data_IF_305987128035
#
_entry.id   IF_305987128035
#
_cell.length_a   1.000
_cell.length_b   1.000
_cell.length_c   1.000
_cell.angle_alpha   90.00
_cell.angle_beta   90.00
_cell.angle_gamma   90.00
#
_symmetry.space_group_name_H-M   'P 1'
#
loop_
_entity.id
_entity.type
_entity.pdbx_description
1 polymer ?
#
# COMPACT_ATOMS: atom_id res chain seq x y z
N UNK A 1 40.99 -7.91 -14.38
CA UNK A 1 40.41 -6.78 -14.01
C UNK A 1 39.39 -6.51 -14.55
N UNK A 2 38.55 -5.59 -13.49
CA UNK A 2 36.92 -4.94 -13.76
C UNK A 2 37.19 -3.60 -14.63
N UNK A 3 36.48 -3.63 -15.65
CA UNK A 3 36.32 -2.49 -16.55
C UNK A 3 35.59 -1.36 -15.86
N UNK A 4 36.30 -0.61 -16.08
CA UNK A 4 35.47 0.84 -15.62
C UNK A 4 34.07 1.15 -16.50
N UNK A 5 34.00 1.08 -17.34
CA UNK A 5 32.90 0.93 -18.05
C UNK A 5 31.37 -0.01 -17.63
N UNK A 6 32.04 -1.03 -16.82
CA UNK A 6 30.24 -1.63 -16.26
C UNK A 6 29.95 -0.93 -14.94
N UNK A 7 30.50 0.04 -14.22
CA UNK A 7 30.43 0.59 -12.78
C UNK A 7 29.24 1.84 -13.66
N UNK A 8 29.93 2.54 -14.51
CA UNK A 8 29.08 3.59 -14.84
C UNK A 8 27.94 2.99 -15.85
N UNK A 9 27.90 1.68 -16.63
CA UNK A 9 26.50 1.53 -17.48
C UNK A 9 25.07 0.97 -16.05
N UNK A 10 25.91 0.42 -14.60
CA UNK A 10 24.91 0.09 -14.03
C UNK A 10 24.37 1.29 -13.45
N UNK A 11 25.42 1.99 -13.30
CA UNK A 11 24.99 3.49 -12.65
C UNK A 11 23.61 4.18 -13.43
N UNK A 12 24.09 3.94 -14.95
CA UNK A 12 22.67 4.61 -15.54
C UNK A 12 21.56 3.44 -16.11
N UNK A 13 21.98 2.28 -15.69
CA UNK A 13 20.71 1.33 -15.97
C UNK A 13 19.52 1.69 -14.20
N UNK A 14 20.49 2.07 -13.20
CA UNK A 14 19.55 2.50 -12.15
C UNK A 14 19.18 3.41 -12.08
N UNK A 15 19.45 4.51 -12.76
CA UNK A 15 18.63 6.23 -12.67
C UNK A 15 17.86 5.64 -14.24
N UNK A 16 17.61 5.34 -15.36
CA UNK A 16 16.48 4.54 -15.91
C UNK A 16 15.22 3.99 -15.40
N UNK A 17 16.00 3.20 -14.54
CA UNK A 17 14.95 1.94 -13.54
C UNK A 17 14.19 2.78 -13.04
N UNK A 18 14.42 3.89 -11.92
CA UNK A 18 14.37 4.41 -11.30
C UNK A 18 12.77 5.93 -12.14
N UNK A 19 13.24 6.12 -12.88
CA UNK A 19 12.72 6.87 -14.33
C UNK A 19 11.37 5.95 -14.63
N UNK A 20 11.44 4.77 -14.74
CA UNK A 20 10.48 3.79 -15.21
C UNK A 20 9.28 4.15 -13.91
N UNK A 21 9.83 3.79 -12.72
CA UNK A 21 8.72 3.71 -11.82
C UNK A 21 8.16 4.94 -11.98
N UNK A 22 8.62 6.15 -11.78
CA UNK A 22 8.15 7.52 -11.54
C UNK A 22 7.33 7.79 -12.82
N UNK A 23 7.15 7.30 -13.69
CA UNK A 23 6.23 7.40 -14.64
C UNK A 23 5.55 6.15 -15.08
N UNK A 24 4.86 5.49 -14.04
CA UNK A 24 3.95 4.61 -13.98
C UNK A 24 2.82 4.86 -13.56
N UNK A 25 1.71 4.42 -15.06
CA UNK A 25 0.41 5.19 -14.71
C UNK A 25 -0.21 4.30 -13.52
N UNK A 26 0.10 3.02 -13.41
CA UNK A 26 -0.35 2.20 -12.55
C UNK A 26 -0.50 2.77 -10.95
N UNK A 27 0.71 3.24 -11.13
CA UNK A 27 1.30 3.68 -9.38
C UNK A 27 0.31 5.68 -9.27
N UNK A 28 0.20 5.87 -10.30
CA UNK A 28 -0.11 7.17 -9.75
C UNK A 28 -1.69 7.39 -8.84
N UNK A 29 -1.75 8.00 -8.22
CA UNK A 29 -2.89 8.35 -7.01
C UNK A 29 -3.63 9.40 -7.47
N UNK A 30 -4.75 9.59 -7.11
CA UNK A 30 -5.85 10.50 -8.27
C UNK A 30 -6.58 10.62 -6.56
N UNK A 31 -6.12 11.59 -5.72
CA UNK A 31 -6.67 12.04 -4.21
C UNK A 31 -7.32 13.79 -4.77
N UNK A 32 -8.16 14.12 -4.58
CA UNK A 32 -8.76 15.54 -4.38
C UNK A 32 -7.55 16.10 -4.20
N UNK A 33 -7.45 15.97 -2.89
CA UNK A 33 -6.06 16.91 -1.90
C UNK A 33 -4.14 16.65 -2.29
N UNK A 34 -4.38 15.58 -2.80
CA UNK A 34 -2.96 15.24 -3.47
C UNK A 34 -3.13 14.39 -4.48
N UNK A 35 -2.04 14.46 -5.72
CA UNK A 35 -2.27 14.09 -7.21
C UNK A 35 -0.71 13.62 -7.12
N UNK A 36 -0.36 12.62 -7.04
CA UNK A 36 1.03 12.24 -6.75
C UNK A 36 1.25 10.82 -7.74
N UNK A 37 2.71 10.89 -8.21
CA UNK A 37 3.09 9.78 -8.96
C UNK A 37 3.62 9.08 -7.92
N UNK A 38 4.02 7.86 -7.85
CA UNK A 38 5.10 7.18 -7.27
C UNK A 38 6.27 7.91 -7.59
N UNK A 39 7.34 8.08 -6.04
CA UNK A 39 8.86 8.67 -6.12
C UNK A 39 9.79 8.00 -5.96
N UNK A 40 10.72 7.64 -6.58
CA UNK A 40 11.87 7.07 -5.95
C UNK A 40 12.81 8.10 -5.52
N UNK A 41 13.41 8.41 -4.85
CA UNK A 41 13.96 8.98 -4.03
C UNK A 41 15.76 8.53 -3.89
N UNK A 42 15.89 7.40 -4.37
CA UNK A 42 17.08 6.45 -3.96
C UNK A 42 17.23 5.76 -5.69
N UNK A 43 17.69 5.64 -6.14
CA UNK A 43 17.79 4.71 -7.26
C UNK A 43 18.89 3.43 -7.30
N UNK A 44 19.64 3.73 -5.78
CA UNK A 44 20.58 2.39 -5.47
C UNK A 44 19.26 1.41 -5.06
N UNK A 45 18.89 1.68 -4.65
CA UNK A 45 17.51 0.63 -3.72
C UNK A 45 16.52 -0.25 -4.38
N UNK A 46 16.63 0.49 -5.83
CA UNK A 46 15.40 0.20 -6.71
C UNK A 46 15.50 -1.34 -6.52
N UNK A 47 16.76 -2.29 -7.41
CA UNK A 47 16.82 -3.40 -7.52
C UNK A 47 16.72 -4.11 -5.98
N UNK A 48 17.17 -3.43 -4.88
CA UNK A 48 16.73 -4.41 -3.41
C UNK A 48 15.29 -4.81 -3.29
N UNK A 49 14.48 -3.54 -3.81
CA UNK A 49 12.90 -3.57 -3.76
C UNK A 49 12.30 -5.24 -4.01
N UNK A 50 13.40 -5.85 -5.69
CA UNK A 50 12.93 -6.79 -5.46
C UNK A 50 13.22 -8.28 -4.82
N UNK A 51 13.87 -8.19 -3.63
CA UNK A 51 14.70 -8.86 -2.77
C UNK A 51 14.32 -8.61 -1.16
N UNK A 52 12.89 -8.08 -1.34
CA UNK A 52 12.25 -7.62 0.01
C UNK A 52 11.61 -9.22 0.17
N UNK A 53 11.52 -9.16 1.87
CA UNK A 53 11.47 -10.54 2.50
C UNK A 53 9.93 -10.54 3.42
N UNK A 54 10.12 -9.65 3.96
CA UNK A 54 9.49 -8.90 5.22
C UNK A 54 9.10 -7.32 4.99
N UNK A 55 7.43 -6.89 4.80
CA UNK A 55 7.04 -5.53 5.29
C UNK A 55 6.24 -5.17 6.34
N UNK A 56 7.29 -4.42 6.85
CA UNK A 56 6.71 -3.65 8.62
C UNK A 56 6.08 -2.74 7.73
N UNK A 57 4.32 -2.66 8.21
CA UNK A 57 3.60 -1.71 7.73
C UNK A 57 3.13 -1.12 9.78
N UNK A 58 3.07 0.36 9.50
CA UNK A 58 1.99 1.10 10.27
C UNK A 58 0.82 0.88 10.32
N UNK A 59 0.17 0.78 11.20
CA UNK A 59 -1.70 0.62 11.49
C UNK A 59 -2.16 2.10 10.80
N UNK A 60 -1.55 3.19 11.35
CA UNK A 60 -2.46 4.86 11.03
C UNK A 60 -1.60 5.67 10.02
N UNK A 61 -2.39 5.66 9.72
CA UNK A 61 -2.10 6.83 7.94
C UNK A 61 -1.77 5.49 6.85
N UNK A 62 -1.10 4.55 7.20
CA UNK A 62 -0.66 3.66 5.85
C UNK A 62 -2.03 2.53 6.00
N UNK A 63 -2.67 1.54 6.73
CA UNK A 63 -3.08 0.75 6.85
C UNK A 63 -4.71 1.49 7.31
N UNK A 64 -5.01 2.07 7.87
CA UNK A 64 -6.10 2.72 7.68
C UNK A 64 -6.24 4.03 7.81
N UNK A 65 -6.95 4.80 6.91
CA UNK A 65 -7.99 6.08 6.60
C UNK A 65 -8.00 7.20 7.53
N UNK A 66 -7.79 6.72 9.15
CA UNK A 66 -8.23 7.44 10.16
C UNK A 66 -9.85 7.97 10.09
N UNK A 67 -10.26 7.11 9.31
CA UNK A 67 -11.96 7.52 9.26
C UNK A 67 -12.61 6.22 10.21
N UNK A 68 -13.48 6.73 10.97
CA UNK A 68 -14.27 5.89 11.79
C UNK A 68 -15.85 6.20 11.02
N UNK A 69 -15.77 5.05 10.78
CA UNK A 69 -17.58 4.69 10.48
C UNK A 69 -18.84 3.95 11.26
N UNK A 70 -19.58 4.43 12.06
CA UNK A 70 -20.23 3.75 12.82
C UNK A 70 -20.91 2.63 11.65
N UNK A 71 -20.94 1.46 11.58
CA UNK A 71 -21.44 0.36 10.88
C UNK A 71 -22.73 -0.39 11.55
N UNK A 72 -22.60 -0.76 12.83
CA UNK A 72 -23.63 -1.84 13.40
C UNK A 72 -23.70 -0.92 14.73
N UNK A 73 -24.79 -1.65 15.76
CA UNK A 73 -24.76 -1.94 17.48
C UNK A 73 -25.71 -2.54 17.40
N UNK A 74 -25.78 -3.42 18.90
CA UNK A 74 -26.87 -4.31 19.26
C UNK A 74 -27.72 -3.31 20.92
N UNK A 75 -28.57 -3.63 20.28
CA UNK A 75 -29.46 -3.19 21.92
C UNK A 75 -30.59 -4.14 22.16
N UNK A 76 -30.09 -4.86 22.98
CA UNK A 76 -31.41 -5.52 23.80
C UNK A 76 -30.91 -7.24 22.70
N UNK A 77 -31.97 -7.50 22.59
CA UNK A 77 -32.02 -8.57 21.47
C UNK A 77 -32.17 -8.00 19.83
N UNK A 78 -32.24 -7.20 19.78
CA UNK A 78 -32.41 -6.38 18.26
C UNK A 78 -30.57 -5.80 17.68
N UNK A 79 -30.24 -6.77 16.62
CA UNK A 79 -28.78 -5.63 15.79
C UNK A 79 -29.65 -4.97 15.20
N UNK A 80 -28.92 -3.33 15.02
CA UNK A 80 -28.93 -2.53 13.97
C UNK A 80 -27.63 -2.16 12.94
N UNK A 81 -28.27 -2.36 11.76
CA UNK A 81 -27.00 -2.25 10.65
C UNK A 81 -26.81 -3.00 9.80
N UNK A 82 -26.66 -2.80 8.34
CA UNK A 82 -26.81 -3.94 7.24
C UNK A 82 -25.53 -3.65 6.85
N UNK A 83 -24.82 -4.68 6.98
CA UNK A 83 -23.68 -5.16 6.12
C UNK A 83 -23.99 -4.44 4.40
N UNK A 84 -23.45 -3.81 3.80
CA UNK A 84 -22.84 -4.12 2.65
C UNK A 84 -22.43 -5.01 2.01
N UNK A 85 -22.35 -5.52 0.50
CA UNK A 85 -21.22 -6.41 0.00
C UNK A 85 -20.00 -6.05 -0.03
N UNK A 86 -19.84 -4.63 0.05
CA UNK A 86 -18.71 -4.08 0.50
C UNK A 86 -17.81 -4.19 1.46
N UNK A 87 -19.11 -4.35 2.52
CA UNK A 87 -18.52 -5.03 4.20
C UNK A 87 -17.91 -6.56 4.46
N UNK A 88 -18.81 -7.34 3.42
CA UNK A 88 -18.42 -8.43 3.22
C UNK A 88 -16.89 -9.06 2.69
N UNK A 89 -16.92 -8.34 1.67
CA UNK A 89 -15.38 -8.71 0.85
C UNK A 89 -14.44 -8.21 1.80
N UNK A 90 -14.51 -7.00 2.24
CA UNK A 90 -13.14 -7.12 3.53
C UNK A 90 -13.25 -7.48 4.84
N UNK A 91 -13.72 -8.31 4.93
CA UNK A 91 -13.02 -9.48 5.90
C UNK A 91 -13.25 -9.55 7.24
N UNK A 92 -15.36 -9.71 7.42
CA UNK A 92 -15.84 -9.92 8.54
C UNK A 92 -15.70 -11.16 8.94
N UNK A 93 -14.26 -11.66 9.52
CA UNK A 93 -14.35 -13.13 9.85
C UNK A 93 -13.67 -12.97 11.31
N UNK A 94 -14.51 -12.00 12.46
CA UNK A 94 -13.98 -11.97 12.76
C UNK A 94 -15.47 -11.77 14.19
N UNK A 95 -16.62 -11.90 13.79
CA UNK A 95 -17.76 -12.02 14.42
C UNK A 95 -18.67 -13.06 15.12
N UNK A 96 -17.96 -14.40 14.93
CA UNK A 96 -18.69 -15.79 15.25
C UNK A 96 -17.89 -15.92 16.82
N UNK A 97 -16.70 -14.97 17.27
CA UNK A 97 -16.23 -15.10 18.69
C UNK A 97 -16.86 -13.84 19.49
N UNK A 98 -18.05 -13.40 19.10
CA UNK A 98 -18.33 -12.24 20.40
C UNK A 98 -19.46 -12.06 21.05
N UNK A 99 -20.09 -13.55 20.71
CA UNK A 99 -21.16 -14.30 21.48
C UNK A 99 -21.15 -15.15 22.11
N UNK A 100 -20.24 -15.56 23.11
CA UNK A 100 -19.64 -16.58 24.06
C UNK A 100 -19.79 -15.34 25.33
#
# INVERSE_FOLDING_TARGET
>A
MIPISLYVIIEMLKLIQAKMINNDVKMFFADPEDMNFALSRNSDLVEELGQVEFVFSDKTGTLTQNKMEFKKCQVGSEVYGHLTDQDIHNGVSDYQGMIQ
#
